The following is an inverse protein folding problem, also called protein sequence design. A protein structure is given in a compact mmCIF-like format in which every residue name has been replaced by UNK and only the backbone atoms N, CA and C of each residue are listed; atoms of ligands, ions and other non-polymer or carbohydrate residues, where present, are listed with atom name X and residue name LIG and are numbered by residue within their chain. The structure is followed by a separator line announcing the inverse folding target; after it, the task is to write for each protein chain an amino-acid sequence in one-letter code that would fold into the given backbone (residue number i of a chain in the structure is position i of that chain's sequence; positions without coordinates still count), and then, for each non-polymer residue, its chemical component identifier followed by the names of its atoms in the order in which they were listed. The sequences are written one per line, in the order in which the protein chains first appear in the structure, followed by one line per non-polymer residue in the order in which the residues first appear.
data_IF_859742956099
#
_entry.id   IF_859742956099
#
_cell.length_a   1.000
_cell.length_b   1.000
_cell.length_c   1.000
_cell.angle_alpha   90.00
_cell.angle_beta   90.00
_cell.angle_gamma   90.00
#
_symmetry.space_group_name_H-M   'P 1'
#
loop_
_entity.id
_entity.type
_entity.pdbx_description
1 polymer ?
#
# COMPACT_ATOMS: atom_id res chain seq x y z
N UNK A 1 11.66 -9.10 -31.80
CA UNK A 1 11.37 -10.40 -31.86
C UNK A 1 10.57 -11.11 -30.79
N UNK A 2 11.30 -10.97 -29.11
CA UNK A 2 10.61 -10.99 -28.17
C UNK A 2 8.93 -10.42 -28.04
N UNK A 3 8.65 -9.29 -28.54
CA UNK A 3 7.05 -8.93 -28.56
C UNK A 3 6.13 -9.84 -29.59
N UNK A 4 6.86 -10.29 -30.91
CA UNK A 4 6.19 -11.15 -31.52
C UNK A 4 5.73 -12.90 -31.02
N UNK A 5 7.09 -12.85 -30.31
CA UNK A 5 6.53 -14.35 -29.80
C UNK A 5 5.49 -14.45 -28.47
N UNK A 6 5.48 -13.30 -27.99
CA UNK A 6 4.77 -13.44 -26.80
C UNK A 6 3.54 -12.85 -27.38
N UNK A 7 2.81 -11.94 -28.53
CA UNK A 7 1.64 -12.15 -28.86
C UNK A 7 1.31 -13.52 -29.53
N UNK A 8 1.89 -14.19 -29.84
CA UNK A 8 1.89 -15.51 -30.67
C UNK A 8 1.34 -16.29 -29.37
N UNK A 9 2.92 -16.28 -28.33
CA UNK A 9 2.40 -17.22 -26.75
C UNK A 9 0.89 -17.13 -26.14
N UNK A 10 0.29 -15.84 -26.75
CA UNK A 10 -0.97 -15.57 -25.79
C UNK A 10 -2.05 -16.02 -26.50
N UNK A 11 -1.89 -15.67 -28.08
CA UNK A 11 -3.12 -16.03 -29.27
C UNK A 11 -3.40 -17.81 -29.32
N UNK A 12 -1.72 -18.70 -28.80
CA UNK A 12 -1.68 -19.93 -29.26
C UNK A 12 -2.39 -20.31 -26.98
N UNK A 13 -2.02 -19.55 -26.11
CA UNK A 13 -2.88 -19.91 -24.92
C UNK A 13 -4.77 -19.51 -25.11
N UNK A 14 -4.81 -18.55 -25.85
CA UNK A 14 -6.47 -18.31 -26.08
C UNK A 14 -6.78 -19.13 -26.76
N UNK A 15 -5.97 -19.92 -27.88
CA UNK A 15 -6.52 -21.31 -28.66
C UNK A 15 -7.33 -22.73 -27.72
N UNK A 16 -5.80 -22.54 -26.70
CA UNK A 16 -5.69 -23.58 -25.75
C UNK A 16 -7.09 -23.48 -24.98
N UNK A 17 -7.13 -22.67 -24.27
CA UNK A 17 -8.54 -22.55 -23.27
C UNK A 17 -9.41 -22.71 -24.12
N UNK A 18 -9.52 -22.01 -25.35
CA UNK A 18 -10.76 -21.93 -26.11
C UNK A 18 -12.66 -21.96 -25.57
N UNK A 19 -13.09 -22.45 -25.48
CA UNK A 19 -14.28 -22.34 -24.58
C UNK A 19 -14.86 -22.20 -23.09
N UNK A 20 -13.46 -23.35 -23.14
CA UNK A 20 -13.50 -23.89 -21.15
C UNK A 20 -13.06 -22.17 -20.52
N UNK A 21 -13.50 -22.95 -19.09
CA UNK A 21 -13.31 -21.76 -17.81
C UNK A 21 -12.06 -21.93 -17.63
N UNK A 22 -10.87 -23.00 -17.67
CA UNK A 22 -9.99 -23.20 -17.09
C UNK A 22 -9.44 -24.34 -17.98
N UNK A 23 -7.40 -24.39 -18.22
CA UNK A 23 -7.14 -25.10 -19.26
C UNK A 23 -7.01 -26.33 -19.46
N UNK A 24 -7.64 -27.03 -17.77
CA UNK A 24 -7.91 -28.60 -18.26
C UNK A 24 -9.65 -28.66 -17.74
N UNK A 25 -10.35 -27.60 -18.25
CA UNK A 25 -11.95 -27.60 -18.42
C UNK A 25 -12.63 -27.54 -17.35
N UNK A 26 -13.53 -27.91 -16.10
CA UNK A 26 -14.50 -26.85 -15.38
C UNK A 26 -13.47 -26.53 -14.17
N UNK A 27 -12.33 -27.39 -13.74
CA UNK A 27 -11.63 -27.22 -12.26
C UNK A 27 -10.28 -26.64 -12.32
N UNK A 28 -10.06 -25.13 -12.06
CA UNK A 28 -8.59 -24.88 -11.83
C UNK A 28 -7.23 -25.29 -11.82
N UNK A 29 -6.50 -26.01 -12.13
CA UNK A 29 -5.35 -26.90 -11.96
C UNK A 29 -4.36 -25.49 -11.70
N UNK A 30 -2.66 -26.25 -11.86
CA UNK A 30 -1.40 -25.53 -11.39
C UNK A 30 -0.99 -25.18 -12.57
N UNK A 31 -1.44 -25.56 -13.85
CA UNK A 31 -1.11 -24.74 -14.95
C UNK A 31 -1.97 -23.17 -14.56
N UNK A 32 -2.70 -23.12 -14.37
CA UNK A 32 -4.15 -22.28 -14.56
C UNK A 32 -3.50 -20.96 -13.68
N UNK A 33 -2.84 -21.12 -12.17
CA UNK A 33 -2.53 -20.16 -11.60
C UNK A 33 -0.98 -19.87 -11.81
N UNK A 34 -0.56 -20.55 -12.81
CA UNK A 34 1.24 -20.24 -13.31
C UNK A 34 0.72 -19.01 -14.75
N UNK A 35 -0.27 -19.59 -15.58
CA UNK A 35 -0.91 -18.68 -16.50
C UNK A 35 -1.33 -17.06 -15.84
N UNK A 36 -1.66 -17.39 -15.03
CA UNK A 36 -2.79 -16.12 -14.27
C UNK A 36 -2.03 -15.39 -13.76
N UNK A 37 -0.69 -16.28 -12.84
CA UNK A 37 0.35 -15.24 -12.27
C UNK A 37 1.29 -13.38 -13.50
N UNK A 38 1.13 -14.34 -14.76
CA UNK A 38 1.94 -13.58 -15.67
C UNK A 38 0.79 -12.66 -16.50
N UNK A 39 -0.86 -13.38 -16.52
CA UNK A 39 -1.81 -12.44 -17.09
C UNK A 39 -2.07 -11.40 -16.33
N UNK A 40 -2.50 -11.67 -15.06
CA UNK A 40 -3.12 -10.94 -14.18
C UNK A 40 -2.35 -9.14 -13.93
N UNK A 41 -0.98 -9.41 -14.01
CA UNK A 41 -0.15 -8.12 -14.05
C UNK A 41 -0.33 -7.39 -15.07
N UNK A 42 -0.19 -7.98 -16.38
CA UNK A 42 -0.24 -7.91 -17.48
C UNK A 42 -1.44 -7.19 -17.73
N UNK A 43 -2.73 -7.73 -17.51
CA UNK A 43 -3.87 -7.09 -17.71
C UNK A 43 -3.80 -5.13 -16.95
N UNK A 44 -3.41 -5.54 -15.41
CA UNK A 44 -3.88 -4.66 -14.32
C UNK A 44 -2.96 -3.23 -14.19
N UNK A 45 -1.73 -3.71 -14.65
CA UNK A 45 -0.54 -2.81 -14.81
C UNK A 45 -0.43 -1.68 -15.86
N UNK A 46 0.27 -0.45 -15.68
CA UNK A 46 0.41 0.52 -16.62
C UNK A 46 1.28 0.53 -16.58
N UNK A 47 1.53 -0.12 -18.19
CA UNK A 47 2.81 -0.12 -19.15
C UNK A 47 2.86 1.06 -19.42
N UNK A 48 4.22 1.20 -20.49
CA UNK A 48 4.48 2.48 -21.03
C UNK A 48 4.34 1.74 -22.57
N UNK A 49 4.33 0.82 -22.29
CA UNK A 49 3.58 0.34 -24.25
C UNK A 49 2.78 -0.55 -23.88
N UNK A 50 1.45 0.01 -24.10
CA UNK A 50 0.37 -0.73 -24.44
C UNK A 50 0.02 -1.67 -25.21
N UNK A 51 0.72 -1.71 -26.67
CA UNK A 51 0.36 -2.91 -27.41
C UNK A 51 0.24 -4.33 -26.79
N UNK A 52 1.27 -4.83 -26.22
CA UNK A 52 0.92 -6.44 -25.88
C UNK A 52 -0.24 -6.32 -24.75
N UNK A 53 -0.58 -5.02 -23.78
CA UNK A 53 -1.89 -5.20 -23.36
C UNK A 53 -2.92 -4.96 -23.79
N UNK A 54 -2.96 -4.74 -25.41
CA UNK A 54 -4.10 -4.28 -25.58
C UNK A 54 -4.58 -5.37 -26.69
N UNK A 55 -3.25 -6.04 -26.92
CA UNK A 55 -3.97 -7.92 -27.98
C UNK A 55 -4.24 -8.50 -27.04
N UNK A 56 -4.18 -8.57 -25.50
CA UNK A 56 -4.68 -9.50 -24.35
C UNK A 56 -5.75 -9.15 -24.35
N UNK A 57 -6.16 -7.64 -24.33
CA UNK A 57 -7.42 -7.26 -23.79
C UNK A 57 -8.46 -7.66 -25.55
N UNK A 58 -7.94 -7.52 -26.42
CA UNK A 58 -8.53 -8.11 -27.59
C UNK A 58 -9.06 -9.91 -27.55
N UNK A 59 -8.50 -10.45 -26.26
CA UNK A 59 -8.53 -12.00 -26.06
C UNK A 59 -9.68 -12.10 -24.99
N UNK A 60 -11.23 -11.98 -25.34
CA UNK A 60 -12.16 -12.28 -24.32
C UNK A 60 -11.89 -13.03 -23.36
N UNK A 61 -11.98 -14.17 -23.99
CA UNK A 61 -11.83 -15.43 -23.34
C UNK A 61 -10.67 -15.70 -22.09
N UNK A 62 -9.26 -15.29 -22.53
CA UNK A 62 -8.28 -14.58 -21.86
C UNK A 62 -8.81 -13.81 -20.37
N UNK A 63 -9.12 -12.89 -20.77
CA UNK A 63 -9.72 -11.51 -20.03
C UNK A 63 -10.82 -12.60 -18.80
N UNK A 64 -12.05 -12.97 -19.36
CA UNK A 64 -12.91 -13.76 -18.41
C UNK A 64 -12.17 -15.02 -17.79
N UNK A 65 -11.37 -15.45 -18.02
CA UNK A 65 -10.39 -16.76 -17.85
C UNK A 65 -9.70 -16.12 -16.14
N UNK A 66 -8.94 -15.07 -16.83
CA UNK A 66 -8.67 -14.35 -15.16
C UNK A 66 -9.57 -13.30 -14.10
N UNK A 67 -10.29 -13.02 -14.87
CA UNK A 67 -11.84 -12.61 -14.14
C UNK A 67 -12.58 -13.81 -12.98
N UNK A 68 -12.54 -14.85 -13.81
CA UNK A 68 -13.05 -16.08 -13.42
C UNK A 68 -12.06 -16.46 -11.99
N UNK A 69 -10.71 -16.49 -12.14
CA UNK A 69 -9.92 -16.83 -11.10
C UNK A 69 -9.73 -15.57 -9.96
N UNK A 70 -9.78 -14.74 -10.27
CA UNK A 70 -10.11 -13.07 -9.08
C UNK A 70 -11.02 -14.01 -8.73
N UNK A 71 -12.52 -13.88 -8.96
CA UNK A 71 -13.85 -14.17 -8.57
C UNK A 71 -13.85 -15.42 -7.87
N UNK A 72 -13.11 -16.35 -7.59
CA UNK A 72 -13.06 -17.81 -7.36
C UNK A 72 -11.84 -18.05 -5.92
N UNK A 73 -10.58 -17.13 -6.25
CA UNK A 73 -10.05 -17.38 -5.17
C UNK A 73 -9.07 -16.40 -4.54
N UNK A 74 -9.69 -15.01 -5.31
CA UNK A 74 -9.68 -13.94 -4.39
C UNK A 74 -10.89 -12.88 -4.10
N UNK A 75 -12.38 -13.52 -4.04
CA UNK A 75 -13.39 -13.24 -3.30
C UNK A 75 -12.64 -11.65 -2.48
N UNK A 76 -13.36 -10.58 -3.32
CA UNK A 76 -13.10 -9.01 -2.51
C UNK A 76 -14.28 -9.45 -1.09
N UNK A 77 -13.82 -9.55 -0.09
CA UNK A 77 -14.35 -9.71 0.93
C UNK A 77 -14.77 -8.45 1.53
N UNK A 78 -15.22 -7.14 1.38
CA UNK A 78 -15.82 -5.77 1.66
C UNK A 78 -14.40 -4.98 1.04
N UNK A 79 -15.60 -3.45 0.55
CA UNK A 79 -15.18 -2.64 0.80
C UNK A 79 -14.24 -2.33 -0.81
N UNK A 80 -14.83 -1.33 -1.88
CA UNK A 80 -14.27 -0.86 -3.11
C UNK A 80 -13.13 -1.58 -3.87
N UNK A 81 -13.52 -1.84 -5.09
CA UNK A 81 -12.59 -1.77 -6.09
C UNK A 81 -12.31 0.33 -6.19
N UNK A 82 -10.77 0.47 -5.90
CA UNK A 82 -10.72 1.65 -6.60
C UNK A 82 -10.81 1.39 -8.25
N UNK A 83 -11.51 2.58 -8.56
CA UNK A 83 -11.47 2.68 -10.23
C UNK A 83 -10.58 2.24 -10.72
N UNK A 84 -10.05 2.03 -12.01
CA UNK A 84 -8.93 1.92 -13.36
C UNK A 84 -8.23 3.07 -12.79
N UNK A 85 -7.26 2.20 -11.86
CA UNK A 85 -6.25 3.36 -11.71
C UNK A 85 -5.65 4.92 -13.08
N UNK A 86 -5.95 5.79 -12.82
CA UNK A 86 -5.90 7.28 -13.56
C UNK A 86 -3.78 7.48 -13.08
N UNK A 87 -2.96 7.75 -14.02
CA UNK A 87 -1.99 7.54 -13.60
C UNK A 87 -1.32 9.19 -12.64
N UNK A 88 -2.16 9.01 -11.66
CA UNK A 88 -1.61 9.87 -10.28
C UNK A 88 -1.88 9.41 -9.17
N UNK A 89 -0.66 9.81 -8.72
CA UNK A 89 -1.29 9.30 -7.15
C UNK A 89 0.67 8.40 -6.88
N UNK A 90 1.68 8.56 -6.95
CA UNK A 90 2.41 8.77 -5.50
C UNK A 90 2.02 9.56 -5.01
N UNK A 91 1.09 9.56 -4.17
CA UNK A 91 0.34 10.63 -2.84
C UNK A 91 -0.45 10.04 -1.88
N UNK A 92 0.59 10.06 -0.64
CA UNK A 92 0.11 9.52 0.40
C UNK A 92 -1.70 9.12 0.41
N UNK A 93 -2.36 8.04 0.89
CA UNK A 93 -3.22 7.87 1.38
C UNK A 93 -2.98 8.89 2.52
N UNK A 94 -4.05 10.17 2.14
CA UNK A 94 -4.45 10.98 3.24
C UNK A 94 -5.91 10.22 3.89
N UNK A 95 -5.19 9.49 4.36
CA UNK A 95 -6.94 8.88 5.35
C UNK A 95 -7.29 9.52 6.25
N UNK A 96 -8.91 9.90 6.18
CA UNK A 96 -8.70 10.41 7.36
C UNK A 96 -8.62 10.24 8.76
N UNK A 97 -8.74 8.99 9.20
CA UNK A 97 -8.01 8.55 10.41
C UNK A 97 -6.27 8.75 10.64
N UNK A 98 -5.50 9.33 9.36
CA UNK A 98 -4.23 9.52 10.24
C UNK A 98 -4.11 10.60 10.65
N UNK A 99 -4.63 11.90 10.52
CA UNK A 99 -4.93 12.83 10.95
C UNK A 99 -5.04 13.24 12.30
N UNK A 100 -6.48 11.95 12.70
CA UNK A 100 -6.69 11.81 13.93
C UNK A 100 -5.43 11.16 15.08
N UNK A 101 -4.96 9.95 14.46
CA UNK A 101 -3.96 8.54 14.75
C UNK A 101 -2.55 10.11 15.11
N UNK A 102 -2.23 10.81 13.86
CA UNK A 102 -1.23 11.57 14.30
C UNK A 102 -1.15 12.86 15.53
N UNK A 103 -2.51 13.61 15.55
CA UNK A 103 -3.26 14.27 16.42
C UNK A 103 -3.16 13.69 17.57
N UNK A 104 -3.52 12.13 17.74
CA UNK A 104 -3.60 11.31 19.23
C UNK A 104 -2.04 11.06 19.66
N UNK A 105 -1.00 10.86 18.81
CA UNK A 105 0.37 10.72 19.03
C UNK A 105 1.10 11.84 19.58
N UNK A 106 0.72 13.04 19.07
CA UNK A 106 1.20 14.03 19.75
C UNK A 106 0.63 14.81 20.69
N UNK A 107 -0.64 14.49 21.21
CA UNK A 107 -1.41 14.81 21.91
C UNK A 107 -0.87 14.13 23.28
N UNK A 108 -0.39 12.52 23.54
CA UNK A 108 0.27 11.66 24.38
C UNK A 108 1.61 11.94 24.19
N UNK A 109 2.40 12.14 23.51
CA UNK A 109 3.68 12.61 23.62
C UNK A 109 3.90 14.01 24.38
N UNK A 110 2.83 14.59 24.05
CA UNK A 110 2.84 16.43 25.24
C UNK A 110 2.33 16.41 26.57
N UNK A 111 1.52 15.22 26.54
CA UNK A 111 0.80 14.68 28.49
C UNK A 111 1.88 13.73 28.53
N UNK A 112 3.13 13.15 28.18
CA UNK A 112 4.12 12.33 28.66
C UNK A 112 5.40 13.66 28.90
N UNK A 113 5.53 14.53 28.02
CA UNK A 113 6.52 15.00 28.24
C UNK A 113 6.59 16.10 29.36
N UNK A 114 5.13 16.96 29.68
CA UNK A 114 4.71 17.55 30.97
C UNK A 114 4.65 16.63 32.03
N UNK A 115 3.71 15.40 31.53
CA UNK A 115 4.26 14.89 33.26
C UNK A 115 5.59 14.23 34.00
N UNK A 116 6.07 14.08 32.90
CA UNK A 116 7.77 13.60 32.91
C UNK A 116 8.33 14.97 33.71
N UNK A 117 8.04 16.52 32.70
CA UNK A 117 8.51 17.95 33.52
C UNK A 117 8.24 18.19 34.94
N UNK A 118 6.92 17.66 34.71
CA UNK A 118 6.60 17.59 36.66
C UNK A 118 6.82 16.88 37.63
N UNK A 119 7.39 15.57 37.56
CA UNK A 119 7.19 14.33 38.25
C UNK A 119 9.32 14.61 38.82
N UNK A 120 10.07 15.04 37.49
CA UNK A 120 11.41 15.25 37.27
C UNK A 120 11.87 16.62 38.04
N UNK A 121 10.80 17.41 38.45
CA UNK A 121 10.86 18.69 39.22
C UNK A 121 11.81 19.39 38.12
N UNK A 122 11.62 19.42 36.88
CA UNK A 122 12.37 20.73 35.97
C UNK A 122 11.60 21.64 35.28
N UNK A 123 9.88 21.47 36.55
CA UNK A 123 9.11 22.67 36.02
C UNK A 123 8.37 22.92 37.46
N UNK A 124 9.34 24.22 37.91
CA UNK A 124 8.47 24.80 39.46
C UNK A 124 7.60 26.02 39.06
N UNK A 125 6.20 25.62 39.33
CA UNK A 125 5.18 26.44 39.27
C UNK A 125 5.59 27.50 40.40
N UNK A 126 6.15 28.43 40.38
CA UNK A 126 6.42 29.60 41.44
C UNK A 126 4.35 30.22 41.19
N UNK A 127 3.58 29.82 41.73
CA UNK A 127 2.61 30.57 42.29
C UNK A 127 3.30 31.91 42.72
N UNK A 128 2.68 33.29 41.84
CA UNK A 128 3.67 34.24 42.01
C UNK A 128 2.85 34.97 43.35
N UNK A 129 3.68 34.50 44.46
CA UNK A 129 3.62 35.31 45.96
C UNK A 129 4.51 36.79 45.52
N UNK A 130 4.43 37.49 45.86
CA UNK A 130 5.29 38.99 45.64
C UNK A 130 6.47 38.80 46.50
N UNK A 131 7.65 38.89 46.11
CA UNK A 131 8.70 39.38 47.27
C UNK A 131 10.15 38.69 46.45
N UNK A 132 10.78 40.12 46.60
CA UNK A 132 12.36 40.24 45.93
C UNK A 132 13.46 39.30 45.93
N UNK A 133 14.25 39.07 45.37
CA UNK A 133 16.28 38.79 44.98
C UNK A 133 15.92 37.01 45.35
N UNK A 134 16.97 36.99 44.17
CA UNK A 134 18.40 36.23 44.20
C UNK A 134 18.44 35.54 43.67
N UNK A 135 19.53 35.57 42.74
CA UNK A 135 20.48 34.96 42.03
C UNK A 135 20.57 33.81 41.21
N UNK A 136 21.32 33.66 39.87
CA UNK A 136 21.49 33.01 39.05
C UNK A 136 23.20 32.29 39.29
N UNK A 137 23.68 31.36 38.86
CA UNK A 137 24.57 31.48 37.89
C UNK A 137 24.28 29.88 37.30
N UNK A 138 24.58 30.06 35.64
CA UNK A 138 24.10 29.00 34.54
C UNK A 138 25.60 27.57 34.89
N UNK A 139 25.35 26.56 34.17
CA UNK A 139 26.45 25.70 34.12
C UNK A 139 26.01 24.48 32.90
N UNK A 140 26.69 24.54 32.12
CA UNK A 140 26.36 23.51 30.83
C UNK A 140 27.15 21.98 31.63
N UNK A 141 26.72 21.15 30.89
CA UNK A 141 27.29 20.24 31.06
C UNK A 141 27.00 19.06 29.73
N UNK A 142 26.87 18.70 28.84
CA UNK A 142 26.94 17.71 28.03
C UNK A 142 27.93 16.38 28.56
N UNK A 143 26.96 15.29 28.41
CA UNK A 143 27.81 14.15 28.26
C UNK A 143 26.94 13.05 27.06
N UNK A 144 27.59 12.74 26.25
CA UNK A 144 27.40 12.02 25.24
C UNK A 144 27.24 10.52 25.38
N UNK A 145 26.88 9.41 25.01
CA UNK A 145 27.13 7.53 24.59
C UNK A 145 27.17 7.31 25.89
N UNK A 146 27.02 6.04 25.69
CA UNK A 146 26.65 4.73 24.89
C UNK A 146 25.96 3.69 26.04
N UNK A 147 24.63 2.77 25.15
CA UNK A 147 24.76 1.56 24.46
C UNK A 147 23.16 1.20 24.80
#
# INVERSE_FOLDING_TARGET
QLYRDARECLTLLSQRLGSQKFFFGDSPASLDAFVFSRLAPLLKAKLPNGKLQQHLKSLQNLCNYCTSILSLYFPWDGGEMPPPASPRRLRAEEDPHKRRNQLLSVLVGLAAMLGYAFLSGIVSIQRSGVGPAGRQPIALAEEEEEE
#
